data_IF_149046795416
#
_entry.id   IF_149046795416
#
_cell.length_a   1.000
_cell.length_b   1.000
_cell.length_c   1.000
_cell.angle_alpha   90.00
_cell.angle_beta   90.00
_cell.angle_gamma   90.00
#
_symmetry.space_group_name_H-M   'P 1'
#
loop_
_entity.id
_entity.type
_entity.pdbx_description
1 polymer ?
#
# COMPACT_ATOMS: atom_id res chain seq x y z
N UNK A 1 24.01 -24.77 0.31
CA UNK A 1 23.71 -23.21 -0.46
C UNK A 1 21.95 -23.75 -0.06
N UNK A 2 21.55 -22.47 -0.12
CA UNK A 2 20.23 -22.22 -0.30
C UNK A 2 19.88 -22.41 -1.58
N UNK A 3 18.61 -23.16 -1.77
CA UNK A 3 17.49 -23.76 -3.35
C UNK A 3 17.16 -22.40 -3.38
N UNK A 4 17.60 -20.66 -3.76
CA UNK A 4 16.57 -19.98 -3.96
C UNK A 4 15.80 -19.90 -5.25
N UNK A 5 16.44 -20.94 -6.77
CA UNK A 5 15.24 -21.03 -7.47
C UNK A 5 13.71 -22.04 -7.17
N UNK A 6 14.26 -22.50 -6.17
CA UNK A 6 13.50 -23.61 -5.42
C UNK A 6 11.91 -22.29 -4.56
N UNK A 7 12.99 -21.94 -3.51
CA UNK A 7 12.27 -21.24 -3.17
C UNK A 7 10.80 -20.24 -3.77
N UNK A 8 11.87 -19.17 -4.78
CA UNK A 8 10.99 -18.65 -5.74
C UNK A 8 9.81 -19.18 -6.56
N UNK A 9 9.95 -20.53 -6.78
CA UNK A 9 8.89 -21.41 -7.51
C UNK A 9 7.82 -21.39 -6.65
N UNK A 10 8.01 -21.90 -5.23
CA UNK A 10 7.11 -22.62 -4.16
C UNK A 10 6.66 -21.00 -4.08
N UNK A 11 6.93 -20.13 -3.66
CA UNK A 11 6.19 -18.95 -3.39
C UNK A 11 5.37 -18.47 -4.66
N UNK A 12 6.22 -18.33 -5.88
CA UNK A 12 5.31 -17.89 -6.92
C UNK A 12 4.45 -17.85 -7.66
N UNK A 13 4.68 -19.75 -7.47
CA UNK A 13 4.11 -20.59 -8.87
C UNK A 13 2.65 -21.35 -7.40
N UNK A 14 2.92 -21.71 -6.17
CA UNK A 14 2.13 -22.36 -5.77
C UNK A 14 1.71 -21.85 -4.72
N UNK A 15 2.48 -20.56 -3.82
CA UNK A 15 1.59 -20.09 -2.96
C UNK A 15 0.53 -18.98 -3.11
N UNK A 16 1.35 -18.20 -4.34
CA UNK A 16 0.48 -16.86 -4.44
C UNK A 16 0.08 -16.90 -6.12
N UNK A 17 0.49 -18.17 -6.81
CA UNK A 17 0.05 -18.58 -7.94
C UNK A 17 -1.27 -18.59 -8.25
N UNK A 18 -1.95 -19.65 -7.28
CA UNK A 18 -3.37 -19.65 -7.23
C UNK A 18 -4.19 -18.41 -7.48
N UNK A 19 -3.41 -17.39 -6.73
CA UNK A 19 -4.43 -16.08 -6.49
C UNK A 19 -4.44 -15.08 -7.00
N UNK A 20 -2.76 -15.29 -8.11
CA UNK A 20 -2.75 -14.00 -9.21
C UNK A 20 -3.92 -14.57 -10.62
N UNK A 21 -4.12 -14.09 -11.20
CA UNK A 21 -4.97 -15.04 -12.26
C UNK A 21 -4.36 -14.20 -13.56
N UNK A 22 -3.97 -12.74 -13.31
CA UNK A 22 -3.03 -11.59 -14.84
C UNK A 22 -2.03 -12.36 -14.99
N UNK A 23 -1.62 -12.36 -16.25
CA UNK A 23 0.27 -12.50 -16.75
C UNK A 23 0.71 -11.45 -16.12
N UNK A 24 0.56 -10.20 -16.48
CA UNK A 24 1.68 -9.20 -16.27
C UNK A 24 1.53 -9.37 -14.28
N UNK A 25 0.79 -9.51 -13.62
CA UNK A 25 0.81 -9.57 -12.25
C UNK A 25 1.71 -10.82 -11.88
N UNK A 26 1.61 -11.53 -12.95
CA UNK A 26 2.40 -13.24 -12.50
C UNK A 26 4.33 -12.62 -12.81
N UNK A 27 4.37 -12.08 -14.00
CA UNK A 27 5.46 -11.27 -14.09
C UNK A 27 5.77 -10.31 -12.86
N UNK A 28 5.11 -9.34 -12.42
CA UNK A 28 5.23 -8.80 -11.71
C UNK A 28 5.94 -9.22 -10.05
N UNK A 29 5.68 -9.71 -9.33
CA UNK A 29 5.46 -11.22 -8.39
C UNK A 29 6.88 -12.11 -8.92
N UNK A 30 6.91 -12.48 -10.09
CA UNK A 30 8.50 -12.70 -9.97
C UNK A 30 9.27 -12.01 -10.14
N UNK A 31 9.66 -11.06 -10.74
CA UNK A 31 10.37 -10.16 -9.91
C UNK A 31 10.77 -9.53 -8.92
N UNK A 32 9.69 -9.63 -8.55
CA UNK A 32 9.77 -9.03 -7.02
C UNK A 32 11.08 -10.57 -6.08
N UNK A 33 9.95 -11.84 -6.44
CA UNK A 33 10.28 -12.84 -5.58
C UNK A 33 12.57 -12.81 -6.26
N UNK A 34 12.55 -12.42 -7.53
CA UNK A 34 13.74 -12.62 -7.49
C UNK A 34 15.14 -11.40 -7.39
N UNK A 35 14.37 -10.29 -6.81
CA UNK A 35 15.10 -9.47 -6.43
C UNK A 35 15.15 -9.26 -4.95
N UNK A 36 14.34 -10.21 -4.15
CA UNK A 36 14.24 -10.22 -2.75
C UNK A 36 14.92 -11.82 -2.30
N UNK A 37 14.63 -12.57 -2.98
CA UNK A 37 14.76 -14.05 -2.68
C UNK A 37 16.48 -14.21 -3.73
N UNK A 38 17.36 -13.88 -3.32
CA UNK A 38 18.72 -13.67 -3.81
C UNK A 38 19.66 -14.44 -3.05
N UNK A 39 20.82 -15.30 -3.53
CA UNK A 39 21.80 -15.52 -2.42
C UNK A 39 22.63 -14.60 -1.86
N UNK A 40 22.72 -13.24 -2.54
CA UNK A 40 23.23 -12.03 -1.59
C UNK A 40 22.31 -11.33 -0.66
N UNK A 41 21.16 -11.95 -0.36
CA UNK A 41 20.38 -11.75 0.84
C UNK A 41 21.06 -12.55 1.83
N UNK A 42 21.74 -13.34 2.00
CA UNK A 42 22.62 -14.13 3.16
C UNK A 42 23.92 -13.54 3.39
N UNK A 43 24.43 -12.36 2.56
CA UNK A 43 25.55 -11.72 2.86
C UNK A 43 25.42 -10.85 3.86
N UNK A 44 24.44 -10.03 3.59
CA UNK A 44 23.61 -8.84 4.44
C UNK A 44 23.82 -7.71 3.60
N UNK A 45 24.30 -8.54 2.30
CA UNK A 45 24.47 -6.56 1.28
C UNK A 45 23.90 -5.97 0.79
N UNK A 46 22.59 -7.01 1.13
CA UNK A 46 21.09 -6.63 0.10
C UNK A 46 20.72 -5.20 0.81
N UNK A 47 20.21 -4.26 0.00
CA UNK A 47 19.24 -3.02 0.35
C UNK A 47 17.87 -3.52 0.02
N UNK A 48 16.91 -3.45 1.01
CA UNK A 48 15.60 -4.02 0.62
C UNK A 48 14.89 -2.48 -0.35
N UNK A 49 15.63 -1.15 0.07
CA UNK A 49 14.87 -0.12 -0.81
C UNK A 49 16.54 0.76 -0.75
N UNK A 50 16.16 1.60 -1.26
CA UNK A 50 17.00 2.82 -0.81
C UNK A 50 17.03 3.31 0.14
N UNK A 51 18.42 2.95 0.96
CA UNK A 51 18.64 3.44 2.37
C UNK A 51 17.41 2.56 3.37
N UNK A 52 16.99 1.28 3.16
CA UNK A 52 16.60 0.51 3.80
C UNK A 52 17.63 -0.83 3.67
N UNK A 53 18.68 -1.10 4.56
CA UNK A 53 19.51 -2.19 4.55
C UNK A 53 18.45 -3.70 5.06
N UNK A 54 18.93 -4.54 4.21
CA UNK A 54 18.33 -6.12 5.38
C UNK A 54 18.48 -5.88 6.51
N UNK A 55 17.43 -6.41 7.60
CA UNK A 55 17.99 -6.67 9.33
C UNK A 55 18.99 -7.53 9.16
N UNK A 56 20.29 -7.02 10.28
CA UNK A 56 20.90 -8.60 10.41
C UNK A 56 20.05 -9.83 11.35
N UNK A 57 20.72 -10.68 11.46
CA UNK A 57 19.73 -12.10 12.16
C UNK A 57 19.75 -11.55 13.45
N UNK A 58 18.50 -11.37 14.23
CA UNK A 58 18.51 -11.21 15.54
C UNK A 58 16.67 -11.58 16.12
N UNK A 59 16.68 -11.67 17.57
CA UNK A 59 15.60 -12.06 17.99
C UNK A 59 14.36 -11.46 17.68
N UNK A 60 13.33 -12.03 17.56
CA UNK A 60 11.91 -11.53 17.74
C UNK A 60 11.62 -9.99 17.66
N UNK A 61 11.97 -9.96 18.79
CA UNK A 61 11.92 -8.32 19.26
C UNK A 61 13.03 -7.06 18.97
N UNK A 62 14.35 -7.82 18.18
CA UNK A 62 15.32 -7.13 17.31
C UNK A 62 14.60 -6.85 16.50
N UNK A 63 14.18 -7.50 15.56
CA UNK A 63 13.16 -7.33 14.63
C UNK A 63 12.11 -6.28 14.59
N UNK A 64 11.40 -6.17 15.50
CA UNK A 64 10.39 -4.79 16.05
C UNK A 64 11.37 -4.07 16.31
N UNK A 65 11.96 -3.75 16.82
CA UNK A 65 13.08 -2.58 17.10
C UNK A 65 13.56 -1.90 16.18
N UNK A 66 14.04 -2.91 14.72
CA UNK A 66 14.48 -2.45 13.33
C UNK A 66 13.77 -1.91 12.71
N UNK A 67 12.12 -2.26 12.34
CA UNK A 67 11.18 -1.83 11.81
C UNK A 67 10.92 -1.02 12.54
N UNK A 68 10.36 -0.29 13.74
CA UNK A 68 10.24 1.06 14.37
C UNK A 68 11.41 2.20 13.94
N UNK A 69 12.79 1.84 13.87
CA UNK A 69 13.86 2.29 13.87
C UNK A 69 14.57 2.75 12.33
N UNK A 70 13.93 2.04 11.87
CA UNK A 70 14.85 1.89 9.88
C UNK A 70 13.77 1.77 8.99
N UNK A 71 11.93 1.48 9.47
CA UNK A 71 11.23 1.75 8.40
C UNK A 71 10.95 3.32 7.82
N UNK A 72 11.59 3.46 6.40
CA UNK A 72 11.14 5.05 5.73
C UNK A 72 9.72 5.08 5.76
N UNK A 73 9.62 6.14 5.50
CA UNK A 73 7.82 6.38 5.37
C UNK A 73 7.58 5.93 3.92
N UNK A 74 6.51 5.58 3.69
CA UNK A 74 5.85 5.41 2.78
C UNK A 74 5.91 5.78 1.17
N UNK A 75 6.63 5.34 0.22
CA UNK A 75 6.84 6.14 -0.89
C UNK A 75 6.96 4.98 -2.09
N UNK A 76 6.57 5.42 -3.28
CA UNK A 76 6.23 5.22 -4.07
C UNK A 76 7.77 3.91 -5.28
N UNK A 77 8.95 4.87 -4.82
CA UNK A 77 10.09 3.77 -4.65
C UNK A 77 10.63 2.94 -4.04
N UNK A 78 9.87 2.38 -2.54
CA UNK A 78 9.92 1.46 -1.93
C UNK A 78 9.01 0.08 -2.80
N UNK A 79 8.52 0.59 -3.84
CA UNK A 79 7.09 -0.68 -4.75
C UNK A 79 8.09 -0.28 -6.09
N UNK A 80 9.57 -0.04 -6.49
CA UNK A 80 9.87 0.50 -7.83
C UNK A 80 9.07 1.66 -8.68
N UNK A 81 8.13 1.93 -8.07
CA UNK A 81 7.35 3.31 -9.02
C UNK A 81 7.88 3.98 -9.03
N UNK A 82 7.56 5.22 -10.18
CA UNK A 82 7.95 6.46 -10.62
C UNK A 82 7.48 7.81 -9.60
N UNK A 83 7.78 8.35 -8.96
CA UNK A 83 7.27 9.88 -8.43
C UNK A 83 5.94 9.81 -8.92
N UNK A 84 5.76 10.22 -10.09
CA UNK A 84 4.68 10.26 -10.36
C UNK A 84 3.45 9.92 -10.36
N UNK A 85 3.31 8.24 -9.59
CA UNK A 85 2.81 7.92 -9.11
C UNK A 85 2.12 8.29 -7.73
N UNK A 86 2.62 8.73 -7.24
CA UNK A 86 2.35 9.36 -5.73
C UNK A 86 1.15 10.85 -6.32
N UNK A 87 1.86 11.62 -7.41
CA UNK A 87 1.10 12.78 -7.94
C UNK A 87 -0.29 12.44 -8.38
N UNK A 88 -0.34 11.23 -9.06
CA UNK A 88 -1.98 10.49 -9.98
C UNK A 88 -2.85 10.40 -8.32
N UNK A 89 -1.89 9.74 -7.62
CA UNK A 89 -2.75 9.42 -6.50
C UNK A 89 -3.47 10.30 -5.58
N UNK A 90 -2.31 11.55 -5.09
CA UNK A 90 -3.05 12.34 -4.87
C UNK A 90 -4.35 13.20 -5.23
N UNK A 91 -3.20 13.38 -6.57
CA UNK A 91 -4.43 14.10 -7.49
C UNK A 91 -6.03 13.40 -7.30
N UNK A 92 -6.30 12.15 -7.41
CA UNK A 92 -7.57 11.48 -7.53
C UNK A 92 -7.87 11.63 -6.73
N UNK A 93 -7.05 11.20 -4.97
CA UNK A 93 -7.88 11.38 -3.05
C UNK A 93 -8.46 12.78 -3.49
N UNK A 94 -7.76 14.03 -4.03
CA UNK A 94 -7.85 15.25 -3.03
C UNK A 94 -9.09 15.36 -4.74
N UNK A 95 -9.58 14.62 -5.66
CA UNK A 95 -10.79 15.01 -6.85
C UNK A 95 -11.84 14.44 -5.69
N UNK A 96 -11.48 13.29 -5.18
CA UNK A 96 -12.46 12.72 -4.50
C UNK A 96 -12.95 13.18 -3.08
N UNK A 97 -12.04 13.70 -2.27
CA UNK A 97 -12.24 14.75 -1.21
C UNK A 97 -13.51 15.83 -1.62
N UNK A 98 -13.06 16.19 -2.50
CA UNK A 98 -13.74 17.91 -3.00
C UNK A 98 -14.98 17.26 -3.78
N UNK A 99 -15.56 16.08 -4.29
CA UNK A 99 -16.21 15.40 -5.01
C UNK A 99 -17.11 15.14 -3.49
N UNK A 100 -16.62 14.79 -2.24
CA UNK A 100 -17.35 14.36 -1.30
C UNK A 100 -17.75 15.33 -0.41
N UNK A 101 -16.83 16.94 -0.50
CA UNK A 101 -17.31 17.67 0.45
C UNK A 101 -18.51 18.67 -0.62
N UNK A 102 -18.32 18.50 -1.87
CA UNK A 102 -19.36 19.16 -2.57
C UNK A 102 -20.84 18.46 -2.14
N UNK A 103 -21.15 17.24 -2.27
CA UNK A 103 -22.22 16.36 -1.99
C UNK A 103 -22.77 16.66 -0.55
N UNK A 104 -21.54 17.04 0.40
CA UNK A 104 -22.05 17.50 1.53
C UNK A 104 -22.78 18.57 1.97
N UNK A 105 -22.53 19.66 0.45
CA UNK A 105 -23.14 21.65 1.26
C UNK A 105 -24.84 20.56 0.60
N UNK A 106 -25.15 21.44 1.67
CA UNK A 106 -26.86 21.52 2.54
C UNK A 106 -27.64 21.97 1.12
N UNK A 107 -28.57 21.51 0.60
CA UNK A 107 -29.18 21.88 -0.73
C UNK A 107 -29.99 23.00 -0.60
N UNK A 108 -30.00 23.68 0.09
CA UNK A 108 -31.19 24.65 1.14
C UNK A 108 -30.71 25.96 0.16
N UNK A 109 -29.83 25.83 -1.22
CA UNK A 109 -29.74 27.86 -0.94
C UNK A 109 -31.22 27.64 -2.99
N UNK A 110 -31.97 26.66 -2.97
CA UNK A 110 -32.90 26.73 -3.91
C UNK A 110 -34.09 26.24 -3.75
N UNK A 111 -35.20 26.92 -3.21
CA UNK A 111 -36.99 26.51 -3.06
C UNK A 111 -37.15 25.54 -2.58
N UNK A 112 -37.93 25.76 -1.10
CA UNK A 112 -39.15 25.14 -0.85
C UNK A 112 -39.37 23.48 -0.29
N UNK A 113 -39.26 23.49 1.19
CA UNK A 113 -39.81 22.33 1.75
C UNK A 113 -40.09 21.13 0.78
N UNK A 114 -39.36 19.84 1.53
CA UNK A 114 -39.86 18.69 2.02
C UNK A 114 -38.52 17.80 2.79
N UNK A 115 -38.97 17.02 3.97
CA UNK A 115 -38.46 16.23 4.48
C UNK A 115 -37.27 16.03 5.01
N UNK A 116 -37.11 16.23 6.33
CA UNK A 116 -36.64 15.76 7.45
C UNK A 116 -35.81 14.37 7.36
N UNK A 117 -35.17 13.19 6.17
CA UNK A 117 -34.73 12.68 6.16
C UNK A 117 -33.31 11.50 5.80
N UNK A 118 -32.19 12.55 5.50
CA UNK A 118 -30.96 12.74 5.08
C UNK A 118 -30.11 13.18 6.12
N UNK A 119 -30.23 13.20 7.43
CA UNK A 119 -28.52 13.73 7.98
C UNK A 119 -27.95 12.72 8.56
N UNK A 120 -28.28 11.12 8.78
CA UNK A 120 -27.29 9.93 9.50
C UNK A 120 -26.82 9.43 8.39
N UNK A 121 -27.69 9.25 6.80
CA UNK A 121 -26.09 8.74 5.66
C UNK A 121 -25.40 10.14 5.46
N UNK A 122 -25.08 10.88 5.89
CA UNK A 122 -24.35 11.85 6.06
C UNK A 122 -23.11 11.66 6.68
N UNK A 123 -23.65 11.61 8.04
CA UNK A 123 -22.75 11.53 9.15
C UNK A 123 -21.98 9.54 8.58
N UNK A 124 -22.36 8.92 8.36
CA UNK A 124 -21.80 7.61 7.84
C UNK A 124 -20.81 7.53 7.26
N UNK A 125 -21.18 8.39 6.10
CA UNK A 125 -20.26 8.66 4.26
C UNK A 125 -19.16 9.68 5.41
N UNK A 126 -19.32 10.40 6.26
CA UNK A 126 -17.88 11.43 6.66
C UNK A 126 -16.49 10.52 7.22
N UNK A 127 -17.49 9.26 8.39
CA UNK A 127 -16.87 8.47 8.71
C UNK A 127 -16.24 7.49 8.09
N UNK A 128 -16.66 6.97 6.99
CA UNK A 128 -16.18 6.51 5.92
C UNK A 128 -14.76 7.03 5.32
N UNK A 129 -14.90 8.26 4.58
CA UNK A 129 -14.13 9.10 3.67
C UNK A 129 -13.05 9.41 4.99
N UNK A 130 -13.41 9.96 5.87
CA UNK A 130 -12.43 10.79 6.99
C UNK A 130 -11.45 9.30 7.86
N UNK A 131 -12.54 8.53 7.97
CA UNK A 131 -11.65 7.13 8.46
C UNK A 131 -10.62 6.38 7.58
N UNK A 132 -10.76 6.35 6.78
CA UNK A 132 -9.79 6.00 5.32
C UNK A 132 -8.50 6.65 5.39
N UNK A 133 -8.84 8.01 5.43
CA UNK A 133 -7.67 8.69 5.03
C UNK A 133 -6.79 8.84 6.11
N UNK A 134 -7.42 8.79 7.48
CA UNK A 134 -6.56 8.98 8.77
C UNK A 134 -5.94 7.49 9.59
N UNK A 135 -6.08 6.49 8.83
CA UNK A 135 -5.62 5.01 9.23
C UNK A 135 -4.20 4.80 8.52
N UNK A 136 -3.91 6.06 7.25
CA UNK A 136 -2.76 5.63 6.87
C UNK A 136 -1.38 6.62 7.54
N UNK A 137 -1.61 6.84 8.99
CA UNK A 137 -0.38 7.48 9.21
C UNK A 137 -0.01 6.70 10.51
#
# INVERSE_FOLDING_TARGET
KVPCEDLRYLFGEIMYGGHITDDWDRRLCRSYLETYINPDMFDGDLNLAPSFPIPPNTDYKGYHQYIDEYLPPESPYLYGLHPNAEIDFLTTTSETLFRTVLELQPRDAGAGAAESGSLTSREEKIKTVLGRSFVLR
#
